data_IF_352212180506
#
_entry.id   IF_352212180506
#
_cell.length_a   1.000
_cell.length_b   1.000
_cell.length_c   1.000
_cell.angle_alpha   90.00
_cell.angle_beta   90.00
_cell.angle_gamma   90.00
#
_symmetry.space_group_name_H-M   'P 1'
#
loop_
_entity.id
_entity.type
_entity.pdbx_description
1 polymer ?
#
# COMPACT_ATOMS: atom_id res chain seq x y z
N UNK A 1 -11.73 11.24 -1.19
CA UNK A 1 -11.41 9.94 -1.19
C UNK A 1 -13.06 9.07 -0.84
N UNK A 2 -13.45 7.89 -1.78
CA UNK A 2 -14.41 7.36 -0.77
C UNK A 2 -14.10 6.11 -0.07
N UNK A 3 -14.48 6.06 1.20
CA UNK A 3 -13.84 5.66 2.60
C UNK A 3 -15.05 4.38 2.18
N UNK A 4 -16.10 4.02 1.70
CA UNK A 4 -16.35 2.99 1.08
C UNK A 4 -15.55 1.56 0.28
N UNK A 5 -14.75 2.60 -0.34
CA UNK A 5 -14.54 1.83 -1.42
C UNK A 5 -13.26 0.93 -0.85
N UNK A 6 -13.55 -0.40 -1.28
CA UNK A 6 -13.08 -1.83 -0.96
C UNK A 6 -11.81 -2.31 -2.06
N UNK A 7 -11.58 -1.51 -2.97
CA UNK A 7 -10.91 -1.54 -3.88
C UNK A 7 -10.01 -0.96 -4.14
N UNK A 8 -8.71 -0.94 -4.70
CA UNK A 8 -7.90 0.39 -5.55
C UNK A 8 -6.97 -0.28 -6.16
N UNK A 9 -7.39 0.11 -7.87
CA UNK A 9 -6.27 -0.04 -8.60
C UNK A 9 -4.56 0.93 -8.18
N UNK A 10 -3.69 -0.21 -8.19
CA UNK A 10 -2.43 0.69 -8.33
C UNK A 10 -1.76 0.38 -9.84
N UNK A 11 -0.81 1.44 -10.00
CA UNK A 11 0.05 1.06 -11.05
C UNK A 11 1.59 -0.10 -10.88
N UNK A 12 1.73 0.04 -10.21
CA UNK A 12 2.96 -0.94 -10.26
C UNK A 12 2.69 -1.83 -8.31
N UNK A 13 2.92 -3.03 -9.16
CA UNK A 13 3.32 -4.18 -7.70
C UNK A 13 4.47 -4.50 -6.68
N UNK A 14 5.50 -3.26 -7.13
CA UNK A 14 6.37 -3.07 -6.03
C UNK A 14 6.16 -2.75 -4.64
N UNK A 15 6.37 -3.07 -3.91
CA UNK A 15 5.83 -3.27 -2.30
C UNK A 15 5.55 -1.58 -1.75
N UNK A 16 7.01 -0.90 -1.99
CA UNK A 16 6.67 0.27 -1.42
C UNK A 16 6.05 1.06 -2.31
N UNK A 17 5.85 1.20 -3.42
CA UNK A 17 4.52 1.49 -4.07
C UNK A 17 2.97 1.45 -4.27
N UNK A 18 2.94 0.05 -3.85
CA UNK A 18 1.84 -0.80 -3.59
C UNK A 18 1.38 0.02 -2.33
N UNK A 19 2.35 -0.17 -1.21
CA UNK A 19 1.99 0.11 0.68
C UNK A 19 1.59 1.73 0.54
N UNK A 20 2.55 2.66 -0.21
CA UNK A 20 2.43 4.03 -0.15
C UNK A 20 1.30 3.99 -0.63
N UNK A 21 0.81 4.09 -2.01
CA UNK A 21 -0.72 4.35 -2.52
C UNK A 21 -1.83 3.90 -1.72
N UNK A 22 -1.98 2.78 -1.47
CA UNK A 22 -3.17 2.06 -0.17
C UNK A 22 -2.96 3.19 0.93
N UNK A 23 -1.64 3.47 1.70
CA UNK A 23 -1.73 4.42 2.58
C UNK A 23 -2.95 5.39 2.85
N UNK A 24 -2.13 6.20 1.51
CA UNK A 24 -2.41 7.47 1.06
C UNK A 24 -4.17 7.72 0.69
N UNK A 25 -4.63 6.24 -0.08
CA UNK A 25 -6.01 6.28 -0.44
C UNK A 25 -6.79 6.22 0.84
N UNK A 26 -6.35 5.71 1.94
CA UNK A 26 -7.22 5.75 2.74
C UNK A 26 -7.03 6.24 4.02
N UNK A 27 -6.20 7.31 4.37
CA UNK A 27 -5.14 8.29 5.26
C UNK A 27 -4.96 6.78 6.51
N UNK A 28 -3.86 5.79 5.87
CA UNK A 28 -3.87 5.09 6.74
C UNK A 28 -2.68 5.20 7.33
N UNK A 29 -1.78 5.25 8.75
CA UNK A 29 -0.31 5.85 8.45
C UNK A 29 0.43 4.16 8.35
N UNK A 30 1.00 3.97 7.28
CA UNK A 30 1.78 3.13 6.93
C UNK A 30 2.94 3.59 6.75
N UNK A 31 4.54 2.36 7.37
CA UNK A 31 5.78 2.79 7.19
C UNK A 31 6.09 2.07 5.72
N UNK A 32 7.26 3.03 5.27
CA UNK A 32 8.26 2.08 4.12
C UNK A 32 8.30 0.64 4.31
N UNK A 33 9.21 0.87 5.66
CA UNK A 33 10.00 -0.10 6.39
C UNK A 33 8.74 -1.81 6.54
N UNK A 34 7.59 -1.83 6.41
CA UNK A 34 6.69 -2.35 6.41
C UNK A 34 5.95 -3.08 5.09
N UNK A 35 6.43 -2.08 3.94
CA UNK A 35 6.17 -2.65 2.83
C UNK A 35 5.91 -4.15 1.95
N UNK A 36 7.33 -4.06 2.47
CA UNK A 36 7.41 -5.68 1.80
C UNK A 36 6.74 -7.04 2.66
N UNK A 37 6.50 -6.78 3.96
CA UNK A 37 5.49 -7.71 4.91
C UNK A 37 4.60 -7.15 4.63
N UNK A 38 3.51 -6.07 4.02
CA UNK A 38 2.37 -5.94 4.00
C UNK A 38 2.35 -6.45 2.40
N UNK A 39 2.79 -6.21 1.74
CA UNK A 39 2.69 -6.79 0.43
C UNK A 39 2.50 -8.17 0.29
N UNK A 40 3.17 -9.11 0.98
CA UNK A 40 3.84 -10.02 1.04
C UNK A 40 1.59 -10.98 1.93
N UNK A 41 1.53 -10.44 3.03
CA UNK A 41 0.60 -10.83 3.95
C UNK A 41 -0.62 -10.25 2.92
N UNK A 42 -0.97 -9.47 2.03
CA UNK A 42 -1.84 -8.91 0.84
C UNK A 42 -1.81 -10.13 0.15
N UNK A 43 -1.01 -10.77 -0.34
CA UNK A 43 -0.35 -11.73 -1.43
C UNK A 43 -1.22 -13.10 -1.01
N UNK A 44 -0.57 -13.47 0.43
CA UNK A 44 -0.57 -14.90 0.78
C UNK A 44 -2.69 -14.50 0.98
N UNK A 45 -3.02 -13.47 1.39
CA UNK A 45 -4.70 -13.41 1.40
C UNK A 45 -5.57 -13.56 0.26
N UNK A 46 -4.81 -13.43 -0.93
CA UNK A 46 -5.10 -13.26 -2.13
C UNK A 46 -6.22 -12.12 -2.36
N UNK A 47 -5.63 -11.08 -2.11
CA UNK A 47 -6.02 -9.90 -1.87
C UNK A 47 -5.42 -9.31 -3.05
N UNK A 48 -4.01 -9.32 -3.74
CA UNK A 48 -3.63 -8.70 -4.55
C UNK A 48 -3.85 -9.24 -6.23
N UNK A 49 -4.14 -8.64 -7.57
CA UNK A 49 -5.02 -9.63 -8.30
C UNK A 49 -4.10 -8.25 -9.87
N UNK A 50 -3.11 -9.27 -10.24
CA UNK A 50 -2.36 -8.55 -11.54
C UNK A 50 -3.76 -8.57 -12.44
N UNK A 51 -3.59 -6.90 -13.35
CA UNK A 51 -4.37 -6.83 -14.23
C UNK A 51 -3.14 -6.42 -15.62
N UNK A 52 -3.82 -6.17 -16.73
CA UNK A 52 -3.45 -5.83 -17.90
C UNK A 52 -3.00 -4.87 -18.05
N UNK A 53 -1.94 -4.20 -18.05
CA UNK A 53 -1.12 -3.16 -18.43
C UNK A 53 -0.15 -2.83 -19.54
N UNK A 54 -0.57 -1.54 -19.94
CA UNK A 54 0.33 -1.16 -21.23
C UNK A 54 1.76 -0.20 -21.11
N UNK A 55 2.99 -1.04 -20.51
CA UNK A 55 4.17 -0.06 -20.24
C UNK A 55 3.97 -0.68 -18.73
N UNK A 56 3.26 -0.65 -17.84
CA UNK A 56 3.17 -1.09 -16.34
C UNK A 56 2.82 -2.47 -15.82
N UNK A 57 2.63 -3.05 -14.59
CA UNK A 57 2.68 -3.82 -14.12
C UNK A 57 1.16 -3.44 -13.01
N UNK A 58 -0.04 -3.01 -13.45
CA UNK A 58 -1.39 -2.86 -12.74
C UNK A 58 -1.58 -3.62 -11.89
N UNK A 59 -1.75 -3.90 -10.95
CA UNK A 59 -2.44 -4.65 -9.69
C UNK A 59 -3.87 -3.97 -9.45
N UNK A 60 -4.78 -4.84 -9.29
CA UNK A 60 -6.17 -4.30 -7.72
C UNK A 60 -6.48 -5.08 -6.92
N UNK A 61 -5.51 -3.81 -5.35
CA UNK A 61 -5.86 -4.36 -4.09
C UNK A 61 -7.69 -4.47 -3.52
N UNK A 62 -7.33 -5.42 -3.44
CA UNK A 62 -8.84 -5.55 -2.32
C UNK A 62 -9.01 -5.60 -1.25
N UNK A 63 -9.10 -4.72 -0.04
CA UNK A 63 -9.27 -4.44 0.96
C UNK A 63 -9.48 -2.81 1.62
N UNK A 64 -10.86 -2.74 1.93
CA UNK A 64 -11.11 -2.11 2.81
C UNK A 64 -9.98 -1.39 4.07
N UNK A 65 -10.21 -0.20 4.46
CA UNK A 65 -9.83 0.70 5.62
C UNK A 65 -9.22 0.05 6.56
N UNK A 66 -11.02 -0.71 6.88
CA UNK A 66 -10.88 -1.16 8.55
C UNK A 66 -10.08 -2.63 8.58
N UNK A 67 -10.03 -3.95 7.10
CA UNK A 67 -9.15 -4.76 7.09
C UNK A 67 -7.96 -4.25 6.83
N UNK A 68 -7.13 -3.33 6.38
CA UNK A 68 -6.06 -2.80 6.69
C UNK A 68 -5.30 -2.14 7.88
N UNK A 69 -6.29 -1.68 8.42
CA UNK A 69 -6.18 -1.58 10.09
C UNK A 69 -5.93 -2.77 10.88
N UNK A 70 -6.46 -3.60 10.76
CA UNK A 70 -6.85 -4.92 11.44
C UNK A 70 -5.42 -5.74 11.15
N UNK A 71 -5.37 -5.76 10.50
CA UNK A 71 -3.92 -6.46 9.66
C UNK A 71 -2.81 -5.88 10.14
N UNK A 72 -2.58 -4.57 10.32
CA UNK A 72 -1.31 -4.17 10.89
C UNK A 72 -1.37 -4.04 12.00
N UNK A 73 -2.75 -3.66 12.87
CA UNK A 73 -2.50 -4.17 14.77
C UNK A 73 -2.20 -5.37 14.78
N UNK A 74 -3.05 -6.38 14.23
CA UNK A 74 -2.67 -8.14 14.58
C UNK A 74 -0.71 -8.31 14.10
N UNK A 75 -0.41 -7.40 13.09
CA UNK A 75 1.02 -7.89 13.31
C UNK A 75 2.07 -7.29 13.90
N UNK A 76 1.59 -5.82 14.49
CA UNK A 76 2.02 -5.47 15.90
C UNK A 76 1.70 -6.10 17.54
N UNK A 77 0.64 -6.58 17.15
CA UNK A 77 0.78 -6.94 18.43
C UNK A 77 1.04 -8.76 18.34
N UNK A 78 1.62 -8.89 17.14
CA UNK A 78 2.22 -10.20 17.11
C UNK A 78 3.43 -9.81 17.49
N UNK A 79 4.40 -9.10 17.46
CA UNK A 79 5.51 -8.39 17.28
C UNK A 79 6.34 -8.62 15.84
N UNK A 80 5.07 -8.98 14.78
CA UNK A 80 5.70 -9.38 13.67
C UNK A 80 6.20 -7.68 12.57
N UNK A 81 5.08 -6.48 13.06
CA UNK A 81 5.86 -5.83 12.48
C UNK A 81 5.93 -4.44 13.96
N UNK A 82 7.29 -4.05 13.58
CA UNK A 82 7.63 -3.31 14.76
C UNK A 82 7.44 -1.51 14.71
N UNK A 83 6.52 -0.78 15.46
CA UNK A 83 6.76 0.28 15.18
C UNK A 83 8.04 1.38 15.78
N UNK A 84 8.42 1.36 14.80
CA UNK A 84 10.55 2.30 15.36
C UNK A 84 9.94 3.86 15.80
N UNK A 85 11.11 4.04 16.85
CA UNK A 85 10.87 5.14 18.02
C UNK A 85 10.61 6.31 17.09
N UNK A 86 12.32 5.88 15.88
CA UNK A 86 11.93 7.45 14.45
C UNK A 86 11.69 6.86 13.59
N UNK A 87 10.38 6.72 12.75
CA UNK A 87 10.06 6.22 11.58
C UNK A 87 10.83 7.28 10.35
N UNK A 88 11.40 6.27 9.67
CA UNK A 88 11.65 7.15 8.06
C UNK A 88 10.98 7.23 7.50
N UNK A 89 9.98 8.15 6.65
CA UNK A 89 8.73 8.26 5.72
C UNK A 89 9.55 8.63 4.55
N UNK A 90 10.77 8.12 4.09
CA UNK A 90 11.51 8.34 2.77
C UNK A 90 10.86 6.74 1.87
N UNK A 91 10.36 7.33 1.00
CA UNK A 91 9.70 6.22 0.30
C UNK A 91 10.10 5.96 -0.97
N UNK A 92 11.10 5.17 -1.66
CA UNK A 92 11.64 4.86 -2.59
C UNK A 92 10.43 4.68 -4.19
N UNK A 93 9.26 5.56 -4.37
CA UNK A 93 8.46 5.43 -4.78
C UNK A 93 8.64 6.71 -6.20
N UNK A 94 8.60 5.84 -7.52
CA UNK A 94 8.66 7.07 -8.38
C UNK A 94 7.52 8.11 -8.23
N UNK A 95 7.65 9.50 -7.95
CA UNK A 95 7.13 10.85 -7.80
C UNK A 95 5.98 10.68 -9.01
N UNK A 96 6.81 10.37 -10.46
CA UNK A 96 6.56 10.77 -11.70
C UNK A 96 4.91 11.06 -12.63
N UNK A 97 3.96 10.84 -11.09
CA UNK A 97 2.72 11.57 -11.14
C UNK A 97 2.46 12.63 -10.75
N UNK A 98 2.86 13.39 -10.01
CA UNK A 98 2.90 14.78 -9.36
C UNK A 98 3.51 16.48 -9.96
N UNK A 99 3.80 15.67 -11.29
CA UNK A 99 4.19 17.18 -12.38
C UNK A 99 3.63 16.85 -13.70
N UNK A 100 2.14 17.21 -13.54
CA UNK A 100 1.34 18.01 -14.46
C UNK A 100 0.62 18.62 -14.25
N UNK A 101 1.07 19.57 -13.33
CA UNK A 101 0.19 21.20 -13.51
C UNK A 101 1.19 22.06 -13.44
N UNK A 102 2.18 22.21 -14.36
CA UNK A 102 2.52 23.62 -14.81
C UNK A 102 1.67 23.56 -16.36
N UNK A 103 0.37 23.89 -16.42
CA UNK A 103 -0.43 24.10 -17.47
C UNK A 103 -1.37 25.92 -16.93
#
# INVERSE_FOLDING_TARGET
ANAQADRTIVYSDEPEFLVYRVGVRFGIPMLPCWSSWIRAELTRQNRVHPLVGLGCNPVLVEASKQELLDLIAGAVKRCVLSIPDKPSLEWSVPQAFATDELR
#
